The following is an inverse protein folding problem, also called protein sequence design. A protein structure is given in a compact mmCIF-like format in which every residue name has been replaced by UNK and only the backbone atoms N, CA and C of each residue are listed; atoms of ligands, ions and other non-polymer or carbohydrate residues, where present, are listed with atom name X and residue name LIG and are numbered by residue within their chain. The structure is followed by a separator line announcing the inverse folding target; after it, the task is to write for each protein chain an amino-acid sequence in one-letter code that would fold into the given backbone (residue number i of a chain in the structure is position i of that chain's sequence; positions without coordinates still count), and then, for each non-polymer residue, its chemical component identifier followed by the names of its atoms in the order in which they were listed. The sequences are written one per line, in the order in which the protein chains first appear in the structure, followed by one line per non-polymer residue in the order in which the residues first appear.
data_IF_087017250920
#
_entry.id   IF_087017250920
#
_cell.length_a   1.000
_cell.length_b   1.000
_cell.length_c   1.000
_cell.angle_alpha   90.00
_cell.angle_beta   90.00
_cell.angle_gamma   90.00
#
_symmetry.space_group_name_H-M   'P 1'
#
loop_
_entity.id
_entity.type
_entity.pdbx_description
1 polymer ?
#
# COMPACT_ATOMS: atom_id res chain seq x y z
N UNK A 1 -9.44 -37.61 -45.09
CA UNK A 1 -8.67 -37.78 -45.16
C UNK A 1 -7.72 -35.70 -44.59
N UNK A 2 -8.83 -35.16 -44.92
CA UNK A 2 -8.41 -33.73 -44.73
C UNK A 2 -8.65 -33.18 -42.88
N UNK A 3 -9.33 -34.12 -42.30
CA UNK A 3 -9.91 -33.77 -40.82
C UNK A 3 -8.86 -34.69 -39.80
N UNK A 4 -8.08 -35.55 -40.36
CA UNK A 4 -7.09 -36.05 -39.21
C UNK A 4 -5.95 -35.12 -39.00
N UNK A 5 -5.98 -34.35 -40.10
CA UNK A 5 -4.36 -33.29 -40.75
C UNK A 5 -4.98 -32.05 -39.61
N UNK A 6 -5.88 -31.55 -39.97
CA UNK A 6 -6.16 -30.41 -38.82
C UNK A 6 -6.04 -30.95 -36.94
N UNK A 7 -6.84 -31.84 -36.93
CA UNK A 7 -6.52 -32.13 -35.07
C UNK A 7 -4.75 -32.35 -34.88
N UNK A 8 -4.25 -32.75 -35.90
CA UNK A 8 -2.93 -33.29 -35.55
C UNK A 8 -2.49 -31.77 -35.35
N UNK A 9 -2.83 -30.67 -36.26
CA UNK A 9 -1.95 -29.50 -36.24
C UNK A 9 -2.55 -28.70 -34.66
N UNK A 10 -4.14 -28.77 -34.74
CA UNK A 10 -4.26 -28.28 -33.47
C UNK A 10 -3.48 -28.89 -32.06
N UNK A 11 -2.88 -30.10 -31.74
CA UNK A 11 -3.11 -30.62 -30.92
C UNK A 11 -1.35 -30.38 -30.92
N UNK A 12 -0.49 -30.24 -31.98
CA UNK A 12 0.73 -29.88 -31.93
C UNK A 12 0.63 -28.23 -31.87
N UNK A 13 0.10 -27.43 -31.70
CA UNK A 13 -0.30 -26.07 -30.99
C UNK A 13 -0.50 -26.28 -30.00
N UNK A 14 -1.40 -26.91 -29.45
CA UNK A 14 -1.69 -27.04 -27.62
C UNK A 14 -0.02 -27.36 -27.25
N UNK A 15 0.35 -27.99 -27.73
CA UNK A 15 1.77 -29.25 -27.04
C UNK A 15 2.80 -27.68 -27.32
N UNK A 16 2.92 -26.76 -28.11
CA UNK A 16 3.65 -25.96 -28.00
C UNK A 16 3.78 -25.06 -27.43
N UNK A 17 1.91 -24.44 -26.91
CA UNK A 17 1.60 -23.67 -25.90
C UNK A 17 1.54 -23.93 -24.39
N UNK A 18 1.40 -25.13 -24.36
CA UNK A 18 1.71 -25.75 -22.83
C UNK A 18 3.05 -25.95 -22.50
N UNK A 19 4.03 -25.91 -23.55
CA UNK A 19 5.80 -26.04 -22.99
C UNK A 19 6.36 -24.60 -23.15
N UNK A 20 6.21 -23.91 -23.99
CA UNK A 20 6.18 -22.45 -23.27
C UNK A 20 5.59 -21.87 -22.74
N UNK A 21 4.77 -22.27 -21.77
CA UNK A 21 3.84 -21.97 -20.42
C UNK A 21 5.11 -22.50 -19.53
N UNK A 22 5.13 -24.01 -19.58
CA UNK A 22 6.58 -24.69 -19.17
C UNK A 22 7.70 -23.85 -18.74
N UNK A 23 8.03 -23.49 -19.80
CA UNK A 23 9.28 -23.02 -19.78
C UNK A 23 9.36 -21.66 -19.41
N UNK A 24 8.38 -20.68 -19.87
CA UNK A 24 7.76 -19.40 -18.87
C UNK A 24 7.90 -19.43 -17.00
N UNK A 25 7.11 -20.85 -16.69
CA UNK A 25 7.30 -20.86 -15.20
C UNK A 25 8.69 -21.65 -15.02
N UNK A 26 9.20 -22.48 -15.91
CA UNK A 26 10.67 -22.31 -15.25
C UNK A 26 11.20 -21.67 -15.09
N UNK A 27 11.58 -20.37 -16.01
CA UNK A 27 12.35 -19.32 -15.90
C UNK A 27 12.22 -18.31 -15.07
N UNK A 28 11.10 -17.84 -14.61
CA UNK A 28 10.38 -17.52 -13.59
C UNK A 28 10.87 -17.94 -12.21
N UNK A 29 10.87 -19.61 -11.64
CA UNK A 29 10.98 -20.24 -10.96
C UNK A 29 12.60 -20.14 -10.89
N UNK A 30 13.71 -20.10 -11.44
CA UNK A 30 15.06 -19.54 -11.79
C UNK A 30 15.16 -18.10 -11.53
N UNK A 31 14.71 -17.26 -12.31
CA UNK A 31 15.37 -16.07 -12.00
C UNK A 31 14.72 -15.79 -10.12
N UNK A 32 13.72 -16.63 -9.69
CA UNK A 32 13.48 -16.14 -7.79
C UNK A 32 14.09 -16.62 -7.31
N UNK A 33 15.16 -17.73 -7.67
CA UNK A 33 15.93 -18.30 -6.12
C UNK A 33 17.10 -17.17 -6.29
N UNK A 34 17.45 -16.33 -4.95
CA UNK A 34 18.31 -15.98 -4.71
C UNK A 34 18.96 -16.82 -3.26
N UNK A 35 20.15 -16.65 -3.19
CA UNK A 35 20.81 -17.11 -2.35
C UNK A 35 21.62 -16.13 -1.39
N UNK A 36 20.57 -15.49 -0.08
CA UNK A 36 20.98 -14.45 0.91
C UNK A 36 20.36 -15.43 2.00
N UNK A 37 21.46 -15.24 3.27
CA UNK A 37 21.70 -15.90 4.52
C UNK A 37 21.09 -15.01 5.38
N UNK A 38 20.22 -14.82 5.59
CA UNK A 38 19.12 -14.81 6.54
C UNK A 38 17.81 -14.69 7.19
N UNK A 39 17.36 -14.66 8.60
CA UNK A 39 16.44 -15.39 8.70
C UNK A 39 15.28 -15.05 8.50
N UNK A 40 15.07 -13.89 8.40
CA UNK A 40 13.72 -13.41 7.44
C UNK A 40 13.83 -13.52 6.05
N UNK A 41 14.77 -13.73 5.45
CA UNK A 41 14.85 -13.98 3.96
C UNK A 41 14.25 -15.29 3.90
N UNK A 42 13.26 -15.36 2.34
CA UNK A 42 12.24 -16.47 2.14
C UNK A 42 12.31 -16.40 0.62
N UNK A 43 12.57 -17.42 -0.86
CA UNK A 43 12.45 -17.57 -1.82
C UNK A 43 10.65 -17.96 -2.07
N UNK A 44 9.94 -17.28 -1.55
CA UNK A 44 8.43 -17.12 -1.35
C UNK A 44 7.53 -15.99 -2.78
N UNK A 45 6.92 -16.81 -3.13
CA UNK A 45 5.78 -15.56 -3.77
C UNK A 45 5.16 -14.51 -2.69
N UNK A 46 4.23 -13.75 -3.29
CA UNK A 46 3.71 -12.67 -2.65
C UNK A 46 2.05 -13.93 -1.30
N UNK A 47 1.78 -14.73 -1.78
CA UNK A 47 0.69 -15.88 -1.35
C UNK A 47 1.58 -16.35 -0.55
N UNK A 48 2.25 -17.01 -0.60
CA UNK A 48 3.20 -18.01 0.12
C UNK A 48 3.62 -17.13 1.42
N UNK A 49 4.69 -15.38 1.44
CA UNK A 49 4.58 -15.14 2.50
C UNK A 49 3.76 -14.47 3.27
N UNK A 50 2.62 -13.78 2.64
CA UNK A 50 1.57 -14.16 3.58
C UNK A 50 0.45 -15.30 4.31
N UNK A 51 0.61 -16.27 3.74
CA UNK A 51 0.20 -17.67 4.27
C UNK A 51 1.14 -18.13 5.19
N UNK A 52 2.86 -17.88 5.57
CA UNK A 52 3.62 -17.87 6.19
C UNK A 52 3.35 -17.22 7.44
N UNK A 53 2.68 -15.54 7.06
CA UNK A 53 2.90 -14.34 8.15
C UNK A 53 1.46 -14.16 8.62
N UNK A 54 0.10 -15.17 8.28
CA UNK A 54 -0.71 -15.21 8.78
C UNK A 54 -0.93 -16.13 10.50
N UNK A 55 0.23 -16.71 10.33
CA UNK A 55 0.31 -17.46 11.57
C UNK A 55 1.62 -16.92 12.75
N UNK A 56 1.46 -15.70 12.28
CA UNK A 56 2.80 -15.17 13.19
C UNK A 56 2.22 -13.74 13.96
N UNK A 57 3.15 -13.21 14.77
CA UNK A 57 2.56 -11.92 15.19
C UNK A 57 2.62 -10.77 14.59
N UNK A 58 2.10 -10.02 14.64
CA UNK A 58 1.97 -8.40 13.97
C UNK A 58 3.30 -8.24 14.11
N UNK A 59 3.56 -7.26 13.16
CA UNK A 59 4.67 -6.64 13.05
C UNK A 59 5.96 -7.62 12.39
N UNK A 60 5.63 -9.10 12.30
CA UNK A 60 6.90 -10.07 11.51
C UNK A 60 6.84 -9.42 10.12
N UNK A 61 7.77 -9.54 9.43
CA UNK A 61 8.31 -9.83 8.03
C UNK A 61 9.14 -10.90 7.52
N UNK A 62 9.00 -10.88 6.18
CA UNK A 62 9.40 -11.68 5.30
C UNK A 62 10.09 -10.71 4.11
N UNK A 63 11.53 -11.09 4.18
CA UNK A 63 11.94 -10.16 2.73
C UNK A 63 12.11 -11.50 1.45
N UNK A 64 12.13 -11.18 0.50
CA UNK A 64 11.56 -12.43 -0.45
C UNK A 64 12.14 -11.52 -1.84
N UNK A 65 12.32 -12.08 -2.89
CA UNK A 65 12.34 -11.98 -4.62
C UNK A 65 11.16 -11.23 -4.74
N UNK A 66 11.51 -10.11 -5.24
CA UNK A 66 10.27 -8.91 -6.02
C UNK A 66 9.95 -9.53 -7.77
N UNK A 67 8.95 -9.47 -7.79
CA UNK A 67 8.61 -9.50 -9.46
C UNK A 67 8.78 -8.40 -10.43
N UNK A 68 9.33 -7.60 -9.70
CA UNK A 68 9.69 -6.32 -10.62
C UNK A 68 11.38 -6.65 -11.25
N UNK A 69 12.05 -7.16 -10.59
CA UNK A 69 13.38 -7.94 -11.26
C UNK A 69 14.82 -8.06 -10.46
N UNK A 70 15.67 -8.42 -10.94
CA UNK A 70 16.67 -9.10 -10.18
C UNK A 70 17.18 -7.91 -9.13
N UNK A 71 17.30 -7.02 -9.42
CA UNK A 71 17.37 -5.83 -8.72
C UNK A 71 16.34 -5.39 -7.80
N UNK A 72 15.64 -6.13 -7.21
CA UNK A 72 14.29 -5.73 -6.58
C UNK A 72 14.14 -6.81 -5.23
N UNK A 73 14.16 -6.10 -3.99
CA UNK A 73 13.18 -7.23 -2.97
C UNK A 73 11.71 -6.72 -2.68
N UNK A 74 11.29 -7.49 -2.58
CA UNK A 74 10.16 -7.52 -1.70
C UNK A 74 9.74 -7.88 0.14
N UNK A 75 9.61 -6.51 0.80
CA UNK A 75 9.53 -6.92 2.19
C UNK A 75 7.81 -6.90 2.57
N UNK A 76 7.41 -7.96 2.86
CA UNK A 76 6.16 -8.36 2.99
C UNK A 76 5.92 -8.22 4.66
N UNK A 77 5.20 -7.52 5.50
CA UNK A 77 4.85 -7.55 6.89
C UNK A 77 3.15 -7.78 7.19
N UNK A 78 3.14 -8.11 8.12
CA UNK A 78 1.86 -8.27 8.49
C UNK A 78 1.46 -7.54 9.30
N UNK A 79 0.26 -6.08 9.38
CA UNK A 79 -0.39 -4.93 9.63
C UNK A 79 -1.17 -5.91 10.93
N UNK A 80 -1.96 -5.91 10.10
CA UNK A 80 -3.13 -6.91 11.17
C UNK A 80 -3.32 -7.88 10.55
N UNK A 81 -4.64 -8.79 11.35
CA UNK A 81 -4.89 -10.24 10.67
C UNK A 81 -5.77 -10.15 9.48
N UNK A 82 -5.12 -10.61 8.16
CA UNK A 82 -5.33 -10.63 6.93
C UNK A 82 -4.73 -9.57 6.65
N UNK A 83 -4.05 -8.79 7.04
CA UNK A 83 -3.51 -7.49 6.37
C UNK A 83 -2.11 -7.53 6.12
N UNK A 84 -1.66 -7.48 5.08
CA UNK A 84 -0.04 -7.53 4.60
C UNK A 84 -0.08 -6.11 3.54
N UNK A 85 1.19 -5.65 4.57
CA UNK A 85 1.98 -4.90 3.39
C UNK A 85 3.43 -4.75 2.51
N UNK A 86 2.91 -4.73 0.95
CA UNK A 86 4.59 -4.86 0.79
C UNK A 86 5.16 -3.77 0.60
N UNK A 87 6.51 -3.56 0.49
CA UNK A 87 7.90 -2.50 0.79
C UNK A 87 8.27 -3.13 -0.50
N UNK A 88 8.69 -2.42 -1.83
CA UNK A 88 9.27 -2.61 -3.05
C UNK A 88 10.68 -2.06 -2.36
N UNK A 89 11.70 -2.77 -2.74
CA UNK A 89 13.01 -2.68 -1.87
C UNK A 89 14.11 -2.47 -3.62
N UNK A 90 14.61 -1.42 -3.75
CA UNK A 90 15.64 -1.29 -4.73
C UNK A 90 16.80 -1.67 -4.08
N UNK A 91 17.56 -2.48 -4.84
CA UNK A 91 18.97 -3.04 -4.40
C UNK A 91 19.83 -2.30 -5.65
N UNK A 92 21.27 -1.58 -4.68
CA UNK A 92 21.75 -1.15 -5.58
C UNK A 92 23.16 -1.40 -5.14
N UNK A 93 24.69 -1.53 -6.05
CA UNK A 93 25.94 -1.74 -5.97
C UNK A 93 25.96 -3.26 -5.07
N UNK A 94 25.20 -4.22 -6.45
CA UNK A 94 25.16 -6.04 -6.21
C UNK A 94 26.75 -6.17 -6.82
N UNK A 95 27.43 -7.45 -7.05
CA UNK A 95 28.43 -8.19 -6.80
C UNK A 95 27.87 -8.93 -8.40
N UNK A 96 26.44 -9.02 -8.03
CA UNK A 96 25.77 -10.14 -9.49
C UNK A 96 24.51 -10.22 -8.97
N UNK A 97 23.92 -10.95 -9.73
CA UNK A 97 22.48 -10.75 -9.87
C UNK A 97 22.20 -11.73 -8.33
N UNK A 98 22.70 -12.61 -8.46
CA UNK A 98 21.93 -13.47 -7.00
C UNK A 98 21.95 -13.02 -5.62
N UNK A 99 23.07 -11.82 -5.55
CA UNK A 99 23.79 -11.33 -4.32
C UNK A 99 22.84 -10.33 -3.70
N UNK A 100 22.83 -10.39 -2.50
CA UNK A 100 21.74 -8.97 -1.84
C UNK A 100 23.29 -7.41 -2.41
N UNK A 101 22.19 -6.63 -2.62
CA UNK A 101 23.22 -5.05 -2.84
C UNK A 101 23.56 -4.56 -1.62
N UNK A 102 24.40 -4.01 -1.67
CA UNK A 102 25.16 -3.42 -0.76
C UNK A 102 24.29 -2.03 0.01
N UNK A 103 23.16 -1.33 -0.99
CA UNK A 103 22.49 0.13 -0.53
C UNK A 103 21.01 -0.95 -1.25
N UNK A 104 19.81 -0.53 0.17
CA UNK A 104 19.07 -1.30 0.09
C UNK A 104 18.23 0.04 0.06
N UNK A 105 17.30 0.26 -1.13
CA UNK A 105 16.61 1.75 -1.01
C UNK A 105 14.97 1.32 -0.73
N UNK A 106 14.30 2.00 -0.26
CA UNK A 106 12.84 2.29 0.25
C UNK A 106 12.34 3.68 -1.15
N UNK A 107 12.05 3.75 -1.94
CA UNK A 107 11.97 4.80 -2.74
C UNK A 107 11.96 6.23 -1.86
N UNK A 108 11.45 7.38 -1.76
CA UNK A 108 11.74 8.45 -1.12
C UNK A 108 11.88 8.09 0.38
N UNK A 109 11.70 7.12 0.99
CA UNK A 109 11.67 6.96 2.48
C UNK A 109 13.02 6.54 3.09
N UNK A 110 14.20 6.40 2.18
CA UNK A 110 15.33 5.92 2.66
C UNK A 110 16.35 5.06 1.91
N UNK A 111 17.63 4.84 2.38
CA UNK A 111 18.68 3.93 2.20
C UNK A 111 19.14 3.20 3.28
N UNK A 112 18.93 1.35 3.14
CA UNK A 112 19.61 1.19 4.33
C UNK A 112 20.40 -0.21 3.96
N UNK A 113 21.59 -0.22 4.83
CA UNK A 113 23.13 -0.92 4.50
C UNK A 113 22.94 -2.31 4.71
N UNK A 114 21.82 -2.49 5.35
CA UNK A 114 21.29 -4.56 4.54
C UNK A 114 20.00 -4.53 5.23
N UNK A 115 19.64 -6.21 5.31
CA UNK A 115 17.99 -6.37 5.86
C UNK A 115 17.86 -6.32 7.25
N UNK A 116 18.68 -6.14 7.77
CA UNK A 116 18.98 -5.99 9.92
C UNK A 116 18.69 -4.47 9.90
N UNK A 117 19.04 -3.62 9.13
CA UNK A 117 19.19 -2.34 9.17
C UNK A 117 18.03 -1.67 8.80
N UNK A 118 17.19 -2.21 7.42
CA UNK A 118 15.82 -2.09 6.85
C UNK A 118 15.26 -2.46 7.86
N UNK A 119 15.28 -3.55 8.43
CA UNK A 119 13.55 -4.30 9.32
C UNK A 119 14.13 -3.87 10.54
N UNK A 120 15.00 -3.07 10.98
CA UNK A 120 14.87 -2.27 12.74
C UNK A 120 14.98 -0.73 12.10
N UNK A 121 15.22 -0.39 11.20
CA UNK A 121 15.16 1.36 11.07
C UNK A 121 13.85 1.73 10.12
N UNK A 122 13.14 1.16 9.34
CA UNK A 122 12.34 0.69 8.82
C UNK A 122 10.61 0.15 9.10
N UNK A 123 10.92 -1.18 9.31
CA UNK A 123 10.05 -1.63 9.34
C UNK A 123 9.06 -2.01 11.27
N UNK A 124 9.91 -2.18 12.02
CA UNK A 124 9.79 -1.88 12.77
C UNK A 124 9.34 -0.54 13.36
N UNK A 125 9.96 0.72 13.37
CA UNK A 125 9.10 1.72 13.33
C UNK A 125 7.85 2.29 13.13
N UNK A 126 7.21 1.93 11.79
CA UNK A 126 6.19 1.32 11.18
C UNK A 126 5.18 0.39 11.45
N UNK A 127 5.70 -0.42 12.40
CA UNK A 127 4.70 -1.46 13.08
C UNK A 127 4.32 -0.90 14.37
N UNK A 128 5.38 -0.17 14.88
CA UNK A 128 5.00 0.70 16.49
C UNK A 128 4.41 1.64 16.19
N UNK A 129 4.05 2.22 14.97
CA UNK A 129 3.24 3.33 15.08
C UNK A 129 1.87 2.91 14.62
N UNK A 130 1.67 1.57 13.95
CA UNK A 130 0.54 0.94 13.52
C UNK A 130 0.09 0.21 15.11
N UNK A 131 0.92 0.23 16.19
CA UNK A 131 0.12 -0.47 17.45
C UNK A 131 0.28 0.70 18.02
N UNK A 132 0.51 1.96 18.18
CA UNK A 132 -0.11 3.14 18.85
C UNK A 132 -0.70 3.78 18.22
N UNK A 133 -1.87 3.55 16.72
CA UNK A 133 -2.72 3.85 16.75
C UNK A 133 -3.68 2.78 16.92
N UNK A 134 -3.79 1.40 16.97
CA UNK A 134 -4.90 0.62 17.64
C UNK A 134 -4.67 0.88 18.61
N UNK A 135 -4.20 1.25 19.64
CA UNK A 135 -3.78 1.39 21.34
C UNK A 135 -4.58 2.93 21.52
N UNK A 136 -5.11 3.39 20.99
CA UNK A 136 -5.92 4.77 20.89
C UNK A 136 -7.32 4.75 20.82
N UNK A 137 -8.09 5.73 21.66
CA UNK A 137 -9.28 5.30 22.47
C UNK A 137 -10.14 5.34 21.02
N UNK A 138 -9.68 6.45 20.42
CA UNK A 138 -10.32 6.84 18.84
C UNK A 138 -10.19 5.67 17.62
N UNK A 139 -9.46 4.71 17.94
CA UNK A 139 -9.59 3.52 16.81
C UNK A 139 -10.93 2.74 16.66
N UNK A 140 -11.46 1.78 16.14
CA UNK A 140 -12.42 1.47 15.57
C UNK A 140 -12.44 0.34 14.84
N UNK A 141 -11.34 -0.19 14.61
CA UNK A 141 -11.01 -1.46 13.86
C UNK A 141 -11.03 -0.91 12.43
N UNK A 142 -11.37 -2.18 11.70
CA UNK A 142 -11.13 -2.37 10.18
C UNK A 142 -11.74 -2.64 9.27
N UNK A 143 -13.22 -2.53 9.98
CA UNK A 143 -14.23 -2.45 9.21
C UNK A 143 -14.79 -1.15 9.12
N UNK A 144 -14.89 -0.28 7.73
CA UNK A 144 -14.98 0.84 7.44
C UNK A 144 -16.63 0.86 7.63
N UNK A 145 -17.86 0.32 7.29
CA UNK A 145 -19.41 -0.25 7.92
C UNK A 145 -19.26 0.72 9.45
N UNK A 146 -18.51 -0.20 9.96
CA UNK A 146 -19.01 -0.49 11.95
C UNK A 146 -18.26 1.23 11.99
N UNK A 147 -17.27 1.61 11.13
CA UNK A 147 -16.55 2.62 11.84
C UNK A 147 -17.15 4.04 11.52
N UNK A 148 -18.58 4.01 10.47
CA UNK A 148 -19.36 5.23 9.82
C UNK A 148 -20.52 5.04 10.93
N UNK A 149 -20.74 3.70 10.73
CA UNK A 149 -21.55 3.50 12.23
C UNK A 149 -21.78 4.22 13.21
N UNK A 150 -20.64 4.16 13.87
CA UNK A 150 -19.86 4.59 15.02
C UNK A 150 -20.34 5.80 15.31
N UNK A 151 -19.83 6.54 14.11
CA UNK A 151 -19.66 7.71 14.01
C UNK A 151 -21.07 8.44 13.96
N UNK A 152 -22.14 7.56 13.28
CA UNK A 152 -23.61 8.11 13.07
C UNK A 152 -24.00 8.29 14.52
N UNK A 153 -23.92 7.28 15.61
CA UNK A 153 -24.24 6.43 16.44
C UNK A 153 -24.40 7.83 17.82
N UNK A 154 -22.98 8.28 17.77
CA UNK A 154 -22.44 9.13 18.64
C UNK A 154 -22.83 10.20 17.68
N UNK A 155 -22.96 10.61 16.85
CA UNK A 155 -23.18 12.19 16.11
C UNK A 155 -24.79 12.65 16.50
N UNK A 156 -25.59 11.32 16.32
CA UNK A 156 -26.66 11.31 17.24
C UNK A 156 -27.00 11.81 18.68
N UNK A 157 -26.35 11.38 19.08
CA UNK A 157 -26.24 11.47 20.88
C UNK A 157 -26.14 12.68 21.19
N UNK A 158 -24.88 13.55 20.16
CA UNK A 158 -24.87 14.80 20.19
C UNK A 158 -24.69 15.91 18.92
N UNK A 159 -25.99 16.02 18.84
CA UNK A 159 -25.81 16.45 17.37
C UNK A 159 -25.59 17.80 16.66
N UNK A 160 -25.29 18.64 18.03
CA UNK A 160 -23.93 19.84 17.47
C UNK A 160 -22.43 19.46 17.64
N UNK A 161 -22.16 18.48 18.69
CA UNK A 161 -20.44 18.15 18.37
C UNK A 161 -20.23 16.93 17.10
N UNK A 162 -19.13 17.96 16.93
CA UNK A 162 -18.51 16.97 15.95
C UNK A 162 -17.65 16.00 16.46
N UNK A 163 -17.19 14.72 15.91
CA UNK A 163 -16.92 13.84 15.99
C UNK A 163 -15.88 12.89 15.06
N UNK A 164 -14.96 12.58 15.85
CA UNK A 164 -13.87 11.61 14.59
C UNK A 164 -13.35 10.23 15.38
N UNK A 165 -12.95 9.60 14.32
CA UNK A 165 -12.14 8.02 14.65
C UNK A 165 -11.53 8.10 13.51
N UNK A 166 -10.24 6.81 14.24
CA UNK A 166 -9.18 5.79 12.98
C UNK A 166 -10.05 4.76 12.62
N UNK A 167 -10.09 4.20 11.43
CA UNK A 167 -10.07 2.85 11.16
C UNK A 167 -8.50 2.15 10.26
N UNK A 168 -8.61 1.32 10.36
CA UNK A 168 -7.35 0.62 9.91
C UNK A 168 -7.76 0.11 7.80
N UNK A 169 -7.12 0.71 7.39
CA UNK A 169 -7.45 0.44 6.01
C UNK A 169 -7.25 -0.81 5.11
N UNK A 170 -8.31 -1.60 4.98
CA UNK A 170 -7.15 -2.31 4.62
C UNK A 170 -7.39 -2.84 3.32
N UNK A 171 -7.82 -2.04 2.30
CA UNK A 171 -7.86 -2.21 0.59
C UNK A 171 -6.21 -1.47 0.78
N UNK A 172 -6.20 -0.74 1.79
CA UNK A 172 -4.63 0.28 1.16
C UNK A 172 -3.69 -0.44 2.63
N UNK A 173 -3.07 -1.43 2.68
CA UNK A 173 -2.59 -1.71 3.74
C UNK A 173 -1.07 -0.21 3.73
N UNK A 174 -0.76 0.08 5.32
CA UNK A 174 -0.04 1.14 5.75
C UNK A 174 -0.55 2.24 5.59
N UNK A 175 -1.99 2.51 5.43
CA UNK A 175 -2.98 3.44 5.42
C UNK A 175 -3.92 3.10 6.74
N UNK A 176 -4.18 4.27 7.83
CA UNK A 176 -5.77 4.42 8.28
C UNK A 176 -6.39 5.47 7.53
N UNK A 177 -7.47 5.64 8.08
CA UNK A 177 -8.74 6.56 7.65
C UNK A 177 -8.70 7.25 8.88
N UNK A 178 -9.05 8.83 8.66
CA UNK A 178 -9.53 9.38 9.64
C UNK A 178 -10.44 9.99 9.25
N UNK A 179 -11.81 9.27 9.63
CA UNK A 179 -13.32 9.57 9.55
C UNK A 179 -13.73 10.78 10.66
N UNK A 180 -14.31 11.57 10.28
CA UNK A 180 -15.16 13.12 10.70
C UNK A 180 -16.10 13.35 10.42
N UNK A 181 -17.18 13.53 11.50
CA UNK A 181 -18.74 14.33 11.14
C UNK A 181 -18.65 15.48 11.66
N UNK A 182 -18.68 16.47 11.12
CA UNK A 182 -18.80 17.98 11.92
C UNK A 182 -20.22 17.90 12.69
N UNK A 183 -21.30 17.63 12.43
CA UNK A 183 -22.51 17.78 13.25
C UNK A 183 -23.69 15.90 12.88
N UNK A 184 -24.27 16.21 13.65
CA UNK A 184 -25.26 15.05 12.94
C UNK A 184 -26.01 15.16 11.73
N UNK A 185 -26.02 16.00 10.87
CA UNK A 185 -26.54 16.46 9.72
C UNK A 185 -25.54 16.35 8.35
N UNK A 186 -24.61 16.59 9.21
CA UNK A 186 -23.23 16.61 8.00
C UNK A 186 -22.52 15.44 7.66
N UNK A 187 -22.14 15.15 5.97
CA UNK A 187 -22.15 14.16 5.72
C UNK A 187 -20.36 13.79 6.72
N UNK A 188 -20.56 11.92 6.50
CA UNK A 188 -18.77 11.61 6.73
C UNK A 188 -18.01 12.27 5.86
N UNK A 189 -17.03 12.60 6.15
CA UNK A 189 -15.90 12.93 5.59
C UNK A 189 -14.31 11.91 6.49
N UNK A 190 -13.95 11.28 5.31
CA UNK A 190 -12.67 10.51 5.23
C UNK A 190 -11.01 10.96 4.96
N UNK A 191 -10.32 11.22 5.46
CA UNK A 191 -8.84 11.46 5.31
C UNK A 191 -8.42 10.21 5.27
N UNK A 192 -6.92 10.22 4.38
CA UNK A 192 -6.16 9.13 4.32
C UNK A 192 -4.97 9.39 5.58
N UNK A 193 -4.51 8.83 6.15
CA UNK A 193 -3.13 8.98 7.36
C UNK A 193 -2.55 7.58 6.78
N UNK A 194 -1.49 8.22 6.20
CA UNK A 194 -0.03 7.12 5.48
C UNK A 194 0.94 7.13 7.38
N UNK A 195 1.01 5.67 7.29
CA UNK A 195 1.66 5.30 8.57
C UNK A 195 3.55 5.56 7.13
N UNK A 196 4.09 5.92 8.15
CA UNK A 196 5.83 5.64 7.99
C UNK A 196 6.65 5.49 8.82
N UNK A 197 7.80 5.32 8.72
CA UNK A 197 8.75 4.88 9.81
C UNK A 197 9.37 5.82 10.88
N UNK A 198 8.44 5.94 12.36
CA UNK A 198 8.65 7.04 13.36
C UNK A 198 7.26 7.81 13.36
N UNK A 199 6.43 8.10 11.80
CA UNK A 199 5.41 8.78 11.89
C UNK A 199 4.53 8.74 11.67
N UNK A 200 3.03 9.71 11.31
CA UNK A 200 2.19 9.71 10.62
C UNK A 200 2.18 10.45 9.45
N UNK A 201 1.94 10.18 8.19
CA UNK A 201 1.34 11.70 7.13
C UNK A 201 0.07 12.18 7.09
N UNK A 202 -0.38 13.11 7.51
CA UNK A 202 -1.49 13.82 6.94
C UNK A 202 -1.32 15.02 6.07
N UNK A 203 -2.34 14.70 4.64
CA UNK A 203 -2.28 15.12 3.38
C UNK A 203 -0.54 15.87 3.52
N UNK A 204 -0.48 16.73 3.50
CA UNK A 204 0.80 17.67 3.56
C UNK A 204 1.90 17.75 4.85
N UNK A 205 1.10 17.81 5.96
CA UNK A 205 1.91 17.24 7.42
C UNK A 205 2.36 15.78 7.59
N UNK A 206 3.74 16.23 7.44
CA UNK A 206 4.80 15.04 7.32
C UNK A 206 5.17 14.82 8.71
N UNK A 207 6.00 13.56 9.54
CA UNK A 207 6.51 13.78 10.44
C UNK A 207 5.79 13.89 11.60
N UNK A 208 4.27 13.65 12.07
CA UNK A 208 3.28 13.61 12.88
C UNK A 208 3.76 12.39 13.77
N UNK A 209 4.54 12.98 15.20
CA UNK A 209 5.40 11.76 15.56
C UNK A 209 4.15 11.01 16.43
N UNK A 210 3.23 11.37 16.74
CA UNK A 210 2.07 10.59 17.62
C UNK A 210 0.50 10.51 17.44
N UNK A 211 -0.35 10.14 18.06
CA UNK A 211 -1.93 10.27 17.44
C UNK A 211 -2.01 11.81 17.81
N UNK A 212 -1.90 12.05 19.21
CA UNK A 212 -2.05 13.81 19.02
C UNK A 212 -1.93 14.49 18.44
N UNK A 213 -0.13 15.02 17.75
CA UNK A 213 -0.07 16.12 17.23
C UNK A 213 -0.81 15.35 15.28
N UNK A 214 -0.96 14.65 14.99
CA UNK A 214 -1.81 13.89 14.07
C UNK A 214 -3.42 14.61 14.14
N UNK A 215 -3.76 14.80 15.33
CA UNK A 215 -5.07 15.40 15.34
C UNK A 215 -4.94 16.54 15.96
N UNK A 216 -4.14 17.22 16.07
CA UNK A 216 -3.68 18.77 16.02
C UNK A 216 -3.54 19.14 14.23
N UNK A 217 -2.97 18.37 13.77
CA UNK A 217 -2.60 18.51 12.44
C UNK A 217 -3.94 18.71 11.42
N UNK A 218 -4.86 17.69 11.95
CA UNK A 218 -6.13 17.37 11.27
C UNK A 218 -7.08 18.84 11.38
N UNK A 219 -7.10 18.98 12.70
CA UNK A 219 -7.85 20.54 13.27
C UNK A 219 -7.39 21.60 12.97
N UNK A 220 -6.57 21.96 12.42
CA UNK A 220 -5.94 23.33 11.67
C UNK A 220 -6.13 22.87 10.47
N UNK A 221 -5.60 21.86 9.68
CA UNK A 221 -6.27 21.95 8.54
C UNK A 221 -7.68 22.06 8.13
N UNK A 222 -8.61 21.61 9.23
CA UNK A 222 -9.77 21.41 8.84
C UNK A 222 -10.62 22.83 9.03
N UNK A 223 -10.06 23.73 9.84
CA UNK A 223 -10.51 25.19 10.76
C UNK A 223 -9.96 25.92 9.36
N UNK A 224 -8.61 25.96 8.79
CA UNK A 224 -8.70 26.60 7.87
C UNK A 224 -9.37 26.31 6.71
N UNK A 225 -9.72 24.91 5.59
CA UNK A 225 -10.76 25.08 5.14
C UNK A 225 -11.93 25.82 5.39
N UNK A 226 -12.15 25.52 6.35
CA UNK A 226 -13.75 26.11 6.74
C UNK A 226 -13.88 28.21 7.16
N UNK A 227 -12.21 28.37 7.52
CA UNK A 227 -12.64 29.50 7.61
C UNK A 227 -12.33 30.55 6.28
N UNK A 228 -11.63 29.93 5.48
CA UNK A 228 -11.45 30.53 3.93
C UNK A 228 -12.59 30.83 3.58
N UNK A 229 -13.91 30.26 3.55
CA UNK A 229 -15.20 30.47 2.55
C UNK A 229 -15.80 31.25 3.01
N UNK A 230 -15.68 32.38 4.02
CA UNK A 230 -16.72 34.00 4.31
C UNK A 230 -16.60 34.67 3.90
N UNK A 231 -15.38 34.74 2.63
CA UNK A 231 -14.91 36.06 1.86
C UNK A 231 -15.60 36.16 0.17
N UNK A 232 -16.60 36.48 -0.01
CA UNK A 232 -16.94 36.32 -1.47
C UNK A 232 -18.48 35.43 -1.40
N UNK A 233 -19.41 35.73 -1.43
CA UNK A 233 -20.27 35.11 -1.75
C UNK A 233 -21.05 36.04 -3.60
N UNK A 234 -20.38 35.89 -4.71
CA UNK A 234 -20.63 35.43 -6.07
C UNK A 234 -20.16 34.72 -6.48
N UNK A 235 -20.74 34.14 -7.41
CA UNK A 235 -20.23 32.58 -8.17
C UNK A 235 -20.20 31.42 -7.75
N UNK A 236 -21.53 30.71 -7.66
CA UNK A 236 -21.23 29.26 -7.66
C UNK A 236 -20.13 28.63 -8.60
N UNK A 237 -19.25 27.42 -8.45
CA UNK A 237 -19.01 26.76 -9.56
C UNK A 237 -19.60 24.72 -8.49
N UNK A 238 -20.42 24.70 -9.35
CA UNK A 238 -20.33 23.52 -9.54
C UNK A 238 -19.46 22.80 -9.67
N UNK A 239 -18.51 21.75 -8.45
CA UNK A 239 -17.38 20.93 -8.54
C UNK A 239 -17.39 20.12 -7.34
N UNK A 240 -17.96 19.25 -7.42
CA UNK A 240 -17.69 18.11 -5.99
C UNK A 240 -16.09 17.75 -6.44
N UNK A 241 -15.22 17.88 -5.50
CA UNK A 241 -13.70 17.38 -5.42
C UNK A 241 -14.29 16.62 -4.68
N UNK A 242 -14.21 15.15 -4.85
CA UNK A 242 -13.69 14.13 -4.38
C UNK A 242 -12.38 13.93 -3.98
N UNK A 243 -12.05 13.98 -2.58
CA UNK A 243 -10.53 13.49 -2.39
C UNK A 243 -9.99 12.27 -3.42
N UNK A 244 -9.35 12.67 -4.21
CA UNK A 244 -8.54 11.91 -5.21
C UNK A 244 -7.57 11.33 -4.66
N UNK A 245 -7.54 9.87 -4.08
CA UNK A 245 -6.03 9.08 -3.88
C UNK A 245 -5.07 9.37 -5.27
N UNK A 246 -4.03 10.04 -4.70
CA UNK A 246 -3.00 9.83 -6.03
C UNK A 246 -2.47 8.61 -5.65
N UNK A 247 -2.07 7.45 -6.10
CA UNK A 247 -1.30 6.44 -6.49
C UNK A 247 -0.37 6.61 -7.48
N UNK A 248 0.74 6.95 -6.71
CA UNK A 248 1.48 6.97 -7.86
C UNK A 248 2.40 5.79 -8.78
N UNK A 249 1.26 5.27 -9.42
CA UNK A 249 1.19 3.64 -10.32
C UNK A 249 1.34 4.03 -11.64
N UNK A 250 2.12 3.89 -12.22
CA UNK A 250 2.19 4.15 -13.49
C UNK A 250 1.64 3.02 -14.24
N UNK A 251 0.54 3.19 -15.31
CA UNK A 251 0.19 2.10 -15.90
C UNK A 251 1.13 1.81 -17.18
N UNK A 252 1.20 0.62 -17.82
CA UNK A 252 2.50 0.42 -18.99
C UNK A 252 0.69 1.24 -19.78
N UNK A 253 1.59 1.97 -21.07
CA UNK A 253 1.41 2.99 -21.71
C UNK A 253 1.55 1.57 -23.17
N UNK A 254 -0.27 1.73 -23.24
CA UNK A 254 -0.72 0.83 -24.56
C UNK A 254 0.27 1.50 -25.58
N UNK A 255 0.90 1.17 -26.39
CA UNK A 255 0.94 1.15 -27.93
C UNK A 255 0.03 1.53 -28.84
N UNK A 256 -0.38 2.59 -29.34
CA UNK A 256 -1.38 2.76 -30.91
C UNK A 256 -0.31 3.38 -31.48
N UNK A 257 0.06 2.15 -32.58
CA UNK A 257 0.36 2.89 -33.79
C UNK A 257 -0.82 3.94 -34.41
N UNK A 258 0.14 4.69 -35.06
CA UNK A 258 -0.43 5.56 -35.76
C UNK A 258 0.06 5.79 -37.54
N UNK A 259 -0.81 5.57 -38.82
CA UNK A 259 -0.24 5.40 -39.39
C UNK A 259 0.04 6.98 -39.92
N UNK A 260 1.16 6.60 -40.93
CA UNK A 260 1.74 7.73 -41.70
C UNK A 260 0.67 8.71 -43.20
N UNK A 261 1.02 9.93 -43.25
CA UNK A 261 0.75 10.50 -44.66
C UNK A 261 1.50 11.25 -45.02
N UNK A 262 2.32 11.04 -46.02
CA UNK A 262 2.67 12.07 -46.90
C UNK A 262 3.02 13.65 -46.88
N UNK A 263 3.86 13.81 -47.60
CA UNK A 263 4.93 15.09 -48.04
C UNK A 263 6.39 14.76 -48.19
#
# INVERSE_FOLDING_TARGET
PVDAMYFDHERAQIAIDAAEERARRRHQNRIGRRVIDHPNFHNFNAIQAQNFLATQPRGSVVVRPSSRGMDHLAVTWKVDDGVYQHIDVLELDKENDYALGRILRVADMGSYADLDDLIVNHVRPMASMVEMMMNHEKYKGADEQALHTYLTNVSLANPTRSVYAFGLNKQHPGYFDLAFKANSQAPIQTWPVKVLPGAFKLGQATQLADVAALTNAFKTQYMAQTSGGRGDRTSAPHGGMTPGYYYGGRTPGRGGTAPGYYG
#
